data_IF_360381750817
#
_entry.id   IF_360381750817
#
_cell.length_a   1.000
_cell.length_b   1.000
_cell.length_c   1.000
_cell.angle_alpha   90.00
_cell.angle_beta   90.00
_cell.angle_gamma   90.00
#
_symmetry.space_group_name_H-M   'P 1'
#
loop_
_entity.id
_entity.type
_entity.pdbx_description
1 polymer ?
#
# COMPACT_ATOMS: atom_id res chain seq x y z
N UNK A 1 5.42 1.16 74.48
CA UNK A 1 5.51 0.46 73.59
C UNK A 1 4.70 0.25 72.38
N UNK A 2 4.73 0.56 70.92
CA UNK A 2 3.71 0.51 69.73
C UNK A 2 2.82 -0.59 69.56
N UNK A 3 1.82 -0.15 69.26
CA UNK A 3 0.95 -1.54 69.00
C UNK A 3 1.22 -1.64 67.23
N UNK A 4 1.43 -3.27 66.75
CA UNK A 4 1.20 -3.65 66.06
C UNK A 4 -0.11 -3.93 65.39
N UNK A 5 -0.26 -2.96 64.80
CA UNK A 5 -1.53 -3.04 63.86
C UNK A 5 -1.35 -3.93 62.66
N UNK A 6 -2.08 -5.19 62.20
CA UNK A 6 -2.03 -5.83 60.90
C UNK A 6 -2.40 -5.09 60.38
N UNK A 7 -1.67 -4.77 59.01
CA UNK A 7 -2.40 -4.37 57.75
C UNK A 7 -2.30 -5.14 57.12
N UNK A 8 -3.91 -6.03 56.06
CA UNK A 8 -4.23 -6.71 55.42
C UNK A 8 -4.12 -5.97 53.79
N UNK A 9 -3.31 -6.16 53.15
CA UNK A 9 -3.57 -5.92 51.74
C UNK A 9 -5.05 -6.26 50.94
N UNK A 10 -5.35 -4.65 50.98
CA UNK A 10 -6.59 -4.50 50.13
C UNK A 10 -6.39 -5.09 48.59
N UNK A 11 -6.78 -6.13 47.87
CA UNK A 11 -6.94 -6.40 46.74
C UNK A 11 -7.81 -6.10 46.19
N UNK A 12 -7.36 -4.74 44.98
CA UNK A 12 -7.68 -3.83 44.48
C UNK A 12 -8.04 -4.77 42.95
N UNK A 13 -8.75 -5.08 42.90
CA UNK A 13 -9.76 -5.95 41.39
C UNK A 13 -9.96 -4.65 40.77
N UNK A 14 -8.43 -4.46 40.08
CA UNK A 14 -9.00 -3.40 39.00
C UNK A 14 -9.48 -3.95 37.62
N UNK A 15 -10.63 -3.73 37.38
CA UNK A 15 -11.58 -4.03 36.33
C UNK A 15 -11.01 -3.54 35.43
N UNK A 16 -10.62 -4.24 34.44
CA UNK A 16 -10.13 -3.78 33.20
C UNK A 16 -11.22 -3.81 32.10
N UNK A 17 -11.42 -2.68 32.35
CA UNK A 17 -12.32 -2.05 31.45
C UNK A 17 -11.88 -2.48 29.71
N UNK A 18 -11.97 -3.77 29.06
CA UNK A 18 -11.74 -3.80 27.46
C UNK A 18 -12.27 -3.34 26.79
N UNK A 19 -12.00 -1.64 26.45
CA UNK A 19 -12.49 -1.03 25.38
C UNK A 19 -12.67 -2.00 24.26
N UNK A 20 -13.63 -2.46 23.79
CA UNK A 20 -13.78 -3.34 22.20
C UNK A 20 -12.59 -2.52 21.35
N UNK A 21 -11.84 -2.58 21.29
CA UNK A 21 -10.96 -2.24 20.46
C UNK A 21 -12.11 -2.95 18.71
N UNK A 22 -12.78 -2.10 18.43
CA UNK A 22 -13.56 -1.93 17.56
C UNK A 22 -12.21 -2.12 16.33
N UNK A 23 -11.40 -3.68 16.28
CA UNK A 23 -10.97 -3.73 14.99
C UNK A 23 -11.72 -4.42 13.78
N UNK A 24 -12.12 -3.17 13.02
CA UNK A 24 -13.13 -3.18 11.97
C UNK A 24 -12.02 -4.65 11.16
N UNK A 25 -12.33 -5.61 11.68
CA UNK A 25 -12.00 -6.94 11.08
C UNK A 25 -13.24 -7.25 9.47
N UNK A 26 -13.32 -5.84 8.78
CA UNK A 26 -14.51 -6.36 7.43
C UNK A 26 -13.68 -7.11 6.66
N UNK A 27 -14.63 -8.45 7.30
CA UNK A 27 -14.71 -9.98 6.39
C UNK A 27 -13.56 -10.07 4.77
N UNK A 28 -13.40 -10.96 4.56
CA UNK A 28 -12.85 -11.73 3.50
C UNK A 28 -11.87 -10.75 3.46
N UNK A 29 -10.43 -11.19 2.04
CA UNK A 29 -9.13 -10.66 1.85
C UNK A 29 -10.11 -9.28 0.96
N UNK A 30 -9.89 -8.74 1.44
CA UNK A 30 -10.22 -7.32 0.70
C UNK A 30 -9.12 -7.51 -0.39
N UNK A 31 -9.54 -7.07 -1.84
CA UNK A 31 -8.47 -7.15 -2.80
C UNK A 31 -8.39 -5.70 -2.65
N UNK A 32 -6.83 -5.53 -2.80
CA UNK A 32 -5.97 -4.72 -3.27
C UNK A 32 -6.71 -3.75 -4.46
N UNK A 33 -7.43 -2.57 -4.44
CA UNK A 33 -7.81 -1.87 -5.71
C UNK A 33 -6.62 -1.04 -6.35
N UNK A 34 -6.64 -1.14 -7.68
CA UNK A 34 -6.01 0.75 -8.19
C UNK A 34 -6.63 1.94 -7.65
N UNK A 35 -7.80 2.22 -7.18
CA UNK A 35 -7.94 3.40 -5.94
C UNK A 35 -7.30 3.14 -5.43
N UNK A 36 -7.01 2.29 -4.21
CA UNK A 36 -6.10 2.48 -3.03
C UNK A 36 -4.72 2.24 -3.11
N UNK A 37 -4.26 1.96 -4.67
CA UNK A 37 -2.56 2.09 -4.98
C UNK A 37 -2.78 3.59 -5.73
N UNK A 38 -3.53 4.60 -6.23
CA UNK A 38 -3.43 5.48 -6.30
C UNK A 38 -3.27 6.76 -5.85
N UNK A 39 -4.25 6.09 -4.03
CA UNK A 39 -3.99 7.31 -3.63
C UNK A 39 -2.91 7.84 -3.22
N UNK A 40 -1.77 6.76 -2.90
CA UNK A 40 -0.92 7.11 -2.26
C UNK A 40 0.46 7.53 -3.91
N UNK A 41 -0.23 7.59 -4.66
CA UNK A 41 0.86 7.60 -6.06
C UNK A 41 0.74 9.41 -6.64
N UNK A 42 -0.05 10.21 -6.47
CA UNK A 42 -0.60 11.39 -6.18
C UNK A 42 0.52 12.72 -5.90
N UNK A 43 1.05 12.93 -6.15
CA UNK A 43 1.83 14.52 -6.17
C UNK A 43 0.90 15.31 -5.73
N UNK A 44 1.09 16.32 -4.59
CA UNK A 44 0.11 17.68 -4.43
C UNK A 44 -0.92 17.84 -3.43
N UNK A 45 -1.19 16.80 -2.64
CA UNK A 45 -2.47 16.66 -1.48
C UNK A 45 -1.85 15.79 -0.21
N UNK A 46 -0.98 15.47 -0.25
CA UNK A 46 -0.71 15.02 1.42
C UNK A 46 0.06 16.55 2.11
N UNK A 47 -0.60 17.00 2.95
CA UNK A 47 0.85 17.69 4.03
C UNK A 47 1.99 17.51 3.95
N UNK A 48 2.74 18.39 3.84
CA UNK A 48 4.20 18.60 3.36
C UNK A 48 4.94 17.44 3.47
N UNK A 49 4.42 16.39 5.09
CA UNK A 49 5.72 15.05 5.71
C UNK A 49 4.86 14.03 5.07
N UNK A 50 3.81 13.89 4.80
CA UNK A 50 3.06 13.22 4.18
C UNK A 50 3.19 12.49 3.03
N UNK A 51 3.36 13.93 2.05
CA UNK A 51 3.13 13.85 0.61
C UNK A 51 4.97 12.72 0.33
N UNK A 52 5.98 13.05 0.42
CA UNK A 52 7.29 12.23 0.73
C UNK A 52 6.83 10.62 1.05
N UNK A 53 6.12 10.53 2.26
CA UNK A 53 6.28 9.48 2.36
C UNK A 53 5.01 8.38 1.31
N UNK A 54 4.32 9.05 1.24
CA UNK A 54 3.17 8.55 0.42
C UNK A 54 3.77 8.00 -1.05
N UNK A 55 4.43 9.16 -1.76
CA UNK A 55 4.99 8.93 -2.99
C UNK A 55 6.20 7.94 -2.82
N UNK A 56 6.71 7.55 -1.65
CA UNK A 56 7.65 6.32 -1.25
C UNK A 56 7.04 4.97 -1.22
N UNK A 57 6.29 5.14 -0.41
CA UNK A 57 5.02 4.08 -0.51
C UNK A 57 4.37 3.37 -2.13
N UNK A 58 4.32 4.47 -2.59
CA UNK A 58 3.35 4.22 -4.16
C UNK A 58 4.66 3.59 -4.60
N UNK A 59 5.84 4.23 -4.77
CA UNK A 59 7.28 3.96 -5.55
C UNK A 59 7.66 2.59 -4.82
N UNK A 60 7.73 2.38 -3.91
CA UNK A 60 7.91 0.80 -3.32
C UNK A 60 7.22 -0.61 -4.08
N UNK A 61 5.98 -0.08 -4.27
CA UNK A 61 4.78 -0.79 -4.56
C UNK A 61 4.99 -0.92 -6.13
N UNK A 62 5.42 0.03 -7.08
CA UNK A 62 5.92 -0.65 -8.78
C UNK A 62 7.24 -0.71 -8.60
N UNK A 63 8.31 -0.56 -7.46
CA UNK A 63 9.46 -0.84 -8.09
C UNK A 63 9.47 -2.58 -7.41
N UNK A 64 8.85 -3.01 -6.58
CA UNK A 64 8.55 -4.05 -6.15
C UNK A 64 8.09 -5.39 -7.17
N UNK A 65 7.01 -4.81 -7.81
CA UNK A 65 6.08 -5.55 -9.03
C UNK A 65 7.06 -5.50 -10.20
N UNK A 66 7.87 -4.46 -10.24
CA UNK A 66 8.74 -4.90 -11.76
C UNK A 66 9.89 -5.62 -11.29
N UNK A 67 10.35 -5.43 -10.09
CA UNK A 67 11.29 -6.68 -9.71
C UNK A 67 11.28 -8.03 -9.67
N UNK A 68 10.24 -8.21 -9.04
CA UNK A 68 9.37 -9.53 -9.27
C UNK A 68 9.02 -10.17 -10.71
N UNK A 69 9.08 -9.68 -11.39
CA UNK A 69 9.02 -9.37 -13.33
C UNK A 69 10.13 -9.87 -13.62
N UNK A 70 10.87 -9.28 -13.05
CA UNK A 70 12.55 -9.33 -13.83
C UNK A 70 13.09 -10.60 -12.78
N UNK A 71 12.34 -10.83 -11.49
CA UNK A 71 13.51 -12.08 -10.77
C UNK A 71 12.42 -13.27 -11.15
N UNK A 72 11.54 -13.47 -11.88
CA UNK A 72 10.69 -14.72 -12.50
C UNK A 72 10.96 -14.72 -14.06
N UNK A 73 11.49 -13.90 -14.29
CA UNK A 73 11.55 -14.22 -16.06
C UNK A 73 10.34 -13.56 -16.68
N UNK A 74 9.51 -13.20 -16.15
CA UNK A 74 8.46 -12.76 -16.92
C UNK A 74 8.18 -11.14 -17.16
N UNK A 75 8.75 -10.41 -16.70
CA UNK A 75 9.57 -9.05 -17.93
C UNK A 75 9.82 -9.26 -19.26
N UNK A 76 10.16 -10.17 -19.17
CA UNK A 76 11.22 -10.95 -20.47
C UNK A 76 9.40 -11.70 -21.37
N UNK A 77 9.18 -12.39 -20.65
CA UNK A 77 8.07 -13.26 -21.50
C UNK A 77 7.10 -12.82 -21.93
N UNK A 78 6.46 -11.90 -21.21
CA UNK A 78 5.02 -10.90 -21.16
C UNK A 78 6.00 -9.63 -22.65
N UNK A 79 7.48 -9.17 -22.71
CA UNK A 79 7.67 -8.36 -23.33
C UNK A 79 7.74 -6.90 -22.93
N UNK A 80 7.95 -6.93 -21.93
CA UNK A 80 8.23 -5.46 -21.32
C UNK A 80 9.58 -5.03 -21.17
N UNK A 81 9.19 -3.93 -21.20
CA UNK A 81 10.97 -3.56 -21.30
C UNK A 81 10.65 -1.64 -20.52
N UNK A 82 10.26 -1.94 -19.34
CA UNK A 82 10.28 -1.03 -18.13
C UNK A 82 11.46 -0.39 -18.26
N UNK A 83 11.82 0.86 -18.19
CA UNK A 83 12.86 1.48 -17.76
C UNK A 83 14.12 1.41 -16.42
N UNK A 84 15.26 1.51 -17.41
CA UNK A 84 16.43 1.29 -16.37
C UNK A 84 16.75 1.98 -15.31
N UNK A 85 16.29 3.53 -15.92
CA UNK A 85 17.27 4.69 -14.94
C UNK A 85 15.22 5.28 -14.54
N UNK A 86 15.29 5.58 -13.40
CA UNK A 86 14.21 6.12 -12.44
C UNK A 86 12.97 5.39 -13.17
N UNK A 87 13.14 3.78 -12.25
CA UNK A 87 12.09 2.83 -12.68
C UNK A 87 10.69 2.75 -12.45
N UNK A 88 10.84 3.54 -10.41
CA UNK A 88 9.94 3.60 -9.79
C UNK A 88 9.21 4.87 -10.07
N UNK A 89 9.35 5.76 -10.28
CA UNK A 89 8.66 6.95 -10.99
C UNK A 89 7.80 7.11 -11.79
N UNK A 90 8.83 6.59 -13.57
CA UNK A 90 8.33 6.66 -14.85
C UNK A 90 6.96 5.95 -14.53
N UNK A 91 7.21 4.24 -14.22
CA UNK A 91 6.27 3.44 -13.60
C UNK A 91 5.06 4.29 -12.76
N UNK A 92 5.31 4.33 -12.06
CA UNK A 92 4.26 5.66 -10.94
C UNK A 92 3.32 6.60 -11.84
N UNK A 93 4.36 7.20 -12.89
CA UNK A 93 3.44 8.26 -13.43
C UNK A 93 2.66 7.64 -14.51
N UNK A 94 3.25 6.40 -15.42
CA UNK A 94 2.45 5.86 -16.82
C UNK A 94 1.08 5.14 -15.48
N UNK A 95 1.28 4.85 -14.60
CA UNK A 95 0.24 4.08 -13.73
C UNK A 95 -1.12 4.98 -13.46
N UNK A 96 -0.80 6.28 -13.01
CA UNK A 96 -1.42 7.28 -12.59
C UNK A 96 -2.23 7.78 -13.91
N UNK A 97 -1.35 8.06 -14.96
CA UNK A 97 -2.06 8.45 -16.22
C UNK A 97 -2.84 6.86 -16.55
N UNK A 98 -2.46 5.84 -16.88
CA UNK A 98 -3.42 4.82 -17.14
C UNK A 98 -4.72 4.96 -16.53
N UNK A 99 -4.63 5.00 -15.18
CA UNK A 99 -5.68 4.75 -14.59
C UNK A 99 -6.71 5.84 -14.42
N UNK A 100 -6.16 7.10 -14.72
CA UNK A 100 -7.03 8.28 -15.00
C UNK A 100 -7.93 8.30 -16.52
N UNK A 101 -7.01 7.56 -17.56
CA UNK A 101 -7.42 8.03 -18.74
C UNK A 101 -8.95 6.79 -19.00
N UNK A 102 -9.10 6.10 -18.48
CA UNK A 102 -10.25 5.72 -17.73
C UNK A 102 -10.68 4.84 -16.25
N UNK A 103 -10.47 6.37 -15.58
CA UNK A 103 -11.05 6.52 -14.61
C UNK A 103 -12.00 5.45 -13.43
N UNK A 104 -13.53 5.92 -13.67
CA UNK A 104 -14.65 4.89 -13.83
C UNK A 104 -14.57 3.92 -13.42
N UNK A 105 -13.82 2.97 -15.07
CA UNK A 105 -13.54 1.64 -14.79
C UNK A 105 -12.41 1.23 -14.25
N UNK A 106 -10.96 1.89 -14.53
CA UNK A 106 -9.63 1.73 -13.99
C UNK A 106 -9.54 1.37 -12.04
N UNK A 107 -10.40 1.98 -11.67
CA UNK A 107 -9.97 2.63 -10.51
C UNK A 107 -10.73 1.23 -9.77
N UNK A 108 -11.51 0.99 -10.20
CA UNK A 108 -12.14 -0.42 -9.73
C UNK A 108 -11.41 -2.15 -9.54
N UNK A 109 -10.30 -2.20 -10.55
CA UNK A 109 -9.24 -3.10 -11.22
C UNK A 109 -8.37 -3.35 -9.52
N UNK A 110 -8.00 -4.56 -9.41
CA UNK A 110 -7.24 -4.99 -8.61
C UNK A 110 -5.78 -4.42 -8.74
N UNK A 111 -4.95 -4.09 -7.85
CA UNK A 111 -4.10 -3.35 -8.11
C UNK A 111 -3.00 -3.28 -8.78
N UNK A 112 -2.52 -4.85 -8.94
CA UNK A 112 -1.54 -5.76 -9.07
C UNK A 112 -1.73 -5.92 -10.64
N UNK A 113 -2.91 -6.13 -11.02
CA UNK A 113 -3.76 -6.05 -12.69
C UNK A 113 -3.69 -4.73 -13.27
N UNK A 114 -4.13 -3.81 -12.82
CA UNK A 114 -4.03 -2.26 -13.27
C UNK A 114 -2.60 -2.25 -13.63
N UNK A 115 -1.18 -2.59 -13.03
CA UNK A 115 -0.13 -2.47 -12.42
C UNK A 115 0.77 -3.18 -14.03
N UNK A 116 0.52 -4.58 -14.16
CA UNK A 116 0.59 -5.25 -15.31
C UNK A 116 -0.05 -4.64 -16.18
N UNK A 117 -1.67 -4.21 -16.84
CA UNK A 117 -1.72 -3.88 -17.55
C UNK A 117 -1.04 -2.69 -18.17
N UNK A 118 -0.81 -1.75 -17.31
CA UNK A 118 -0.20 -0.31 -17.43
C UNK A 118 1.78 -0.50 -17.74
N UNK A 119 2.43 -1.74 -17.47
CA UNK A 119 3.75 -2.06 -18.20
C UNK A 119 3.45 -2.62 -18.92
N UNK A 120 2.34 -3.52 -20.28
CA UNK A 120 2.03 -4.13 -20.72
C UNK A 120 2.17 -2.91 -22.39
N UNK A 121 0.77 -1.90 -21.82
CA UNK A 121 0.47 -0.86 -23.07
C UNK A 121 1.45 0.39 -22.72
N UNK A 122 2.41 0.51 -22.11
CA UNK A 122 3.11 1.63 -21.95
C UNK A 122 4.98 1.38 -21.91
N UNK A 123 5.23 0.14 -21.95
CA UNK A 123 6.45 -0.28 -21.64
C UNK A 123 6.84 -1.65 -22.86
N UNK A 124 5.80 -1.78 -23.69
CA UNK A 124 6.26 -2.73 -24.20
C UNK A 124 7.61 -3.00 -25.29
N UNK A 125 8.36 -3.79 -25.35
CA UNK A 125 9.67 -3.69 -26.09
C UNK A 125 9.29 -3.75 -27.20
N UNK A 126 10.43 -3.11 -28.20
CA UNK A 126 10.68 -2.48 -29.52
C UNK A 126 11.46 -3.88 -30.30
#
# INVERSE_FOLDING_TARGET
>A
MRAFRILAPAVFAGALVASPVFADSHGGPSVYLAADLLSPCQEADNDARWGEAAETECEQYMIGFVDALKLTGAKESMGICAPELNTADEVRWAFMRWVHASYSKRKAMPANEAVLATLKENFACK
#
